data_IF_276310652195
#
_entry.id   IF_276310652195
#
_cell.length_a   1.000
_cell.length_b   1.000
_cell.length_c   1.000
_cell.angle_alpha   90.00
_cell.angle_beta   90.00
_cell.angle_gamma   90.00
#
_symmetry.space_group_name_H-M   'P 1'
#
loop_
_entity.id
_entity.type
_entity.pdbx_description
1 polymer ?
#
# COMPACT_ATOMS: atom_id res chain seq x y z
N UNK A 1 -8.52 7.76 -7.61
CA UNK A 1 -7.04 7.58 -7.94
C UNK A 1 -6.04 7.75 -7.72
N UNK A 2 -4.87 6.67 -7.79
CA UNK A 2 -3.33 6.39 -7.22
C UNK A 2 -2.55 7.18 -8.27
N UNK A 3 -1.71 8.35 -7.44
CA UNK A 3 -0.62 8.63 -7.45
C UNK A 3 0.67 7.94 -7.17
N UNK A 4 1.64 8.14 -7.86
CA UNK A 4 3.22 7.19 -7.30
C UNK A 4 3.80 8.58 -6.90
N UNK A 5 4.89 8.51 -5.67
CA UNK A 5 5.32 9.28 -5.30
C UNK A 5 6.44 8.53 -4.31
N UNK A 6 6.71 7.16 -5.12
CA UNK A 6 7.36 6.33 -4.79
C UNK A 6 9.13 6.29 -5.28
N UNK A 7 9.52 7.15 -6.47
CA UNK A 7 10.72 7.68 -6.68
C UNK A 7 10.93 6.32 -7.59
N UNK A 8 10.40 5.36 -8.16
CA UNK A 8 10.23 4.40 -8.77
C UNK A 8 10.54 3.28 -7.83
N UNK A 9 10.46 2.84 -6.68
CA UNK A 9 9.89 2.11 -5.88
C UNK A 9 9.08 0.96 -6.28
N UNK A 10 7.92 1.50 -7.09
CA UNK A 10 6.64 0.63 -7.25
C UNK A 10 7.16 -0.17 -8.33
N UNK A 11 8.11 0.07 -9.32
CA UNK A 11 8.92 -0.14 -10.35
C UNK A 11 9.17 -2.06 -9.43
N UNK A 12 10.16 -1.86 -9.05
CA UNK A 12 11.10 -2.75 -8.33
C UNK A 12 10.00 -3.47 -7.32
N UNK A 13 9.15 -3.26 -6.80
CA UNK A 13 8.20 -3.93 -6.36
C UNK A 13 7.09 -4.45 -6.99
N UNK A 14 6.83 -4.27 -8.34
CA UNK A 14 6.20 -4.97 -9.56
C UNK A 14 7.31 -6.44 -10.20
N UNK A 15 8.36 -5.92 -10.13
CA UNK A 15 9.49 -6.56 -10.93
C UNK A 15 9.56 -8.06 -9.49
N UNK A 16 9.52 -7.46 -7.97
CA UNK A 16 9.62 -8.79 -7.16
C UNK A 16 8.25 -9.18 -7.36
N UNK A 17 7.08 -8.57 -7.28
CA UNK A 17 5.95 -9.30 -7.62
C UNK A 17 5.71 -10.18 -8.57
N UNK A 18 6.33 -10.14 -9.98
CA UNK A 18 6.48 -10.54 -10.79
C UNK A 18 7.14 -12.40 -10.67
N UNK A 19 8.22 -11.93 -9.84
CA UNK A 19 8.93 -13.17 -9.80
C UNK A 19 8.91 -14.14 -8.51
N UNK A 20 8.03 -13.41 -7.65
CA UNK A 20 7.42 -14.64 -6.46
C UNK A 20 5.61 -14.85 -6.88
N UNK A 21 5.14 -14.44 -8.18
CA UNK A 21 3.83 -14.97 -9.02
C UNK A 21 2.67 -14.69 -7.82
N UNK A 22 3.32 -13.09 -7.53
CA UNK A 22 1.94 -12.16 -6.65
C UNK A 22 1.55 -11.08 -7.34
N UNK A 23 1.94 -11.07 -8.57
CA UNK A 23 1.66 -9.30 -9.59
C UNK A 23 -0.01 -9.22 -9.16
N UNK A 24 -0.47 -10.11 -9.65
CA UNK A 24 -2.01 -9.88 -9.36
C UNK A 24 -2.38 -9.73 -7.89
N UNK A 25 -1.44 -10.23 -6.93
CA UNK A 25 -1.88 -9.65 -5.62
C UNK A 25 -1.97 -8.12 -5.54
N UNK A 26 -0.74 -7.94 -5.62
CA UNK A 26 -0.37 -6.06 -5.62
C UNK A 26 -1.11 -5.72 -6.61
N UNK A 27 -1.42 -5.89 -7.82
CA UNK A 27 -2.08 -4.97 -8.76
C UNK A 27 -3.70 -4.81 -8.04
N UNK A 28 -4.62 -6.00 -7.89
CA UNK A 28 -5.48 -5.81 -7.21
C UNK A 28 -6.01 -4.76 -6.09
N UNK A 29 -4.50 -4.89 -4.92
CA UNK A 29 -4.41 -3.92 -3.58
C UNK A 29 -4.28 -2.45 -4.11
N UNK A 30 -3.81 -2.37 -5.51
CA UNK A 30 -3.19 -0.70 -5.64
C UNK A 30 -4.59 -0.29 -6.31
N UNK A 31 -5.48 -1.02 -7.34
CA UNK A 31 -6.39 -0.68 -8.04
C UNK A 31 -7.42 -0.55 -7.06
N UNK A 32 -7.59 -1.51 -5.77
CA UNK A 32 -8.81 -0.84 -4.40
C UNK A 32 -8.22 0.49 -3.78
N UNK A 33 -6.97 0.73 -3.87
CA UNK A 33 -6.06 1.99 -2.79
C UNK A 33 -6.78 2.96 -4.53
N UNK A 34 -6.58 2.89 -5.38
CA UNK A 34 -6.90 3.53 -6.37
C UNK A 34 -8.47 4.14 -6.66
N UNK A 35 -9.18 3.42 -6.48
CA UNK A 35 -10.66 3.07 -6.75
C UNK A 35 -11.49 3.07 -4.97
N UNK A 36 -10.81 3.28 -3.89
CA UNK A 36 -11.49 3.24 -2.52
C UNK A 36 -12.77 3.88 -2.49
N UNK A 37 -12.94 4.91 -2.62
CA UNK A 37 -14.19 5.93 -2.80
C UNK A 37 -15.14 6.25 -4.07
N UNK A 38 -16.27 6.27 -4.08
CA UNK A 38 -17.06 6.88 -5.02
C UNK A 38 -16.80 8.24 -4.96
N UNK A 39 -16.45 9.32 -4.06
CA UNK A 39 -16.23 10.80 -4.13
C UNK A 39 -15.16 11.07 -4.89
N UNK A 40 -14.58 12.32 -4.61
CA UNK A 40 -13.03 13.10 -5.42
C UNK A 40 -12.58 12.64 -4.27
N UNK A 41 -11.64 11.41 -4.37
CA UNK A 41 -10.23 11.07 -3.76
C UNK A 41 -9.49 10.62 -4.42
N UNK A 42 -8.04 10.83 -3.56
CA UNK A 42 -6.82 10.45 -4.22
C UNK A 42 -5.89 9.83 -3.25
N UNK A 43 -5.28 8.69 -3.36
CA UNK A 43 -4.18 8.26 -2.86
C UNK A 43 -2.99 8.65 -3.56
N UNK A 44 -2.20 8.68 -2.34
CA UNK A 44 -0.58 8.90 -2.89
C UNK A 44 0.22 8.12 -2.24
N UNK A 45 0.67 7.05 -3.17
CA UNK A 45 1.66 6.12 -3.12
C UNK A 45 2.97 6.23 -2.70
N UNK A 46 3.55 6.45 -1.50
CA UNK A 46 5.10 6.43 -0.97
C UNK A 46 5.80 5.33 -0.96
N UNK A 47 7.06 5.26 -0.74
CA UNK A 47 7.78 4.11 0.17
C UNK A 47 8.21 3.95 1.80
N UNK A 48 7.79 2.98 1.87
CA UNK A 48 7.83 2.09 3.39
C UNK A 48 9.10 1.69 3.34
N UNK A 49 9.47 2.00 4.97
CA UNK A 49 10.98 1.73 5.58
C UNK A 49 11.11 0.00 5.46
N UNK A 50 10.01 -0.53 5.21
CA UNK A 50 9.60 -1.98 4.82
C UNK A 50 10.52 -2.16 3.60
N UNK A 51 11.31 -3.75 3.45
CA UNK A 51 11.24 -3.52 1.88
C UNK A 51 9.98 -4.36 1.04
N UNK A 52 9.67 -3.81 0.00
CA UNK A 52 8.38 -4.31 -1.03
C UNK A 52 7.66 -3.82 -0.39
N UNK A 53 7.13 -2.84 0.62
CA UNK A 53 6.15 -2.55 1.68
C UNK A 53 5.84 -1.17 1.12
N UNK A 54 4.96 -0.25 0.89
CA UNK A 54 4.42 1.25 0.72
C UNK A 54 3.36 1.83 1.88
N UNK A 55 4.10 3.27 2.01
CA UNK A 55 2.90 4.34 2.91
C UNK A 55 1.83 4.54 1.84
N UNK A 56 1.03 5.04 2.27
CA UNK A 56 -0.29 5.43 1.60
C UNK A 56 -0.51 6.57 2.37
N UNK A 57 -1.23 7.43 1.10
CA UNK A 57 -2.39 8.83 1.72
C UNK A 57 -3.25 8.33 1.03
N UNK A 58 -4.48 8.76 1.61
CA UNK A 58 -5.26 9.15 1.16
C UNK A 58 -6.24 10.70 1.94
N UNK A 59 -6.54 10.63 0.87
CA UNK A 59 -6.97 12.55 0.48
C UNK A 59 -8.39 12.59 -0.47
N UNK A 60 -9.28 13.59 0.22
CA UNK A 60 -10.40 14.02 0.00
C UNK A 60 -10.86 15.56 -0.56
N UNK A 61 -11.35 15.77 -1.63
CA UNK A 61 -11.45 17.25 -2.17
C UNK A 61 -12.30 18.07 -1.10
N UNK A 62 -11.87 19.03 -1.14
CA UNK A 62 -12.60 19.79 -0.13
C UNK A 62 -13.76 20.76 -1.20
N UNK A 63 -15.10 20.80 -0.58
CA UNK A 63 -15.72 21.51 -2.06
C UNK A 63 -16.01 23.04 -1.89
N UNK A 64 -15.74 23.77 -0.91
CA UNK A 64 -15.72 24.67 -0.59
C UNK A 64 -14.42 25.35 -1.11
N UNK A 65 -13.42 25.11 -1.12
CA UNK A 65 -11.92 25.29 -1.14
C UNK A 65 -11.09 24.92 -2.37
N UNK A 66 -11.47 24.06 -2.79
CA UNK A 66 -11.15 22.84 -4.19
C UNK A 66 -9.78 22.17 -3.72
N UNK A 67 -9.47 22.47 -2.43
CA UNK A 67 -7.96 22.06 -1.94
C UNK A 67 -8.40 20.65 -1.40
N UNK A 68 -7.21 20.00 -1.41
CA UNK A 68 -6.92 18.32 -0.96
C UNK A 68 -6.79 18.41 0.04
N UNK A 69 -7.78 18.02 1.35
CA UNK A 69 -7.56 17.29 2.25
C UNK A 69 -6.85 15.90 2.81
N UNK A 70 -6.20 15.55 3.54
CA UNK A 70 -5.89 14.25 4.43
C UNK A 70 -7.38 14.05 4.70
N UNK A 71 -7.11 12.58 4.76
CA UNK A 71 -8.77 11.99 5.32
C UNK A 71 -7.85 11.11 6.77
N UNK A 72 -7.34 10.09 5.83
CA UNK A 72 -6.54 8.68 6.79
C UNK A 72 -5.14 8.72 5.13
N UNK A 73 -4.56 7.69 6.53
CA UNK A 73 -3.09 6.72 6.08
C UNK A 73 -3.05 5.52 6.36
N UNK A 74 -2.37 4.70 5.64
CA UNK A 74 -1.71 3.49 5.84
C UNK A 74 -0.42 2.95 5.14
N UNK A 75 -0.70 1.87 5.79
CA UNK A 75 0.47 1.19 5.18
C UNK A 75 0.15 -0.54 3.57
N UNK A 76 0.82 -0.69 2.94
CA UNK A 76 0.03 -1.30 1.90
C UNK A 76 1.37 -2.25 2.38
N UNK A 77 1.34 -4.01 2.68
CA UNK A 77 2.75 -4.27 3.55
C UNK A 77 2.94 -5.19 3.41
N UNK A 78 4.03 -5.80 2.20
CA UNK A 78 3.92 -7.43 2.19
C UNK A 78 4.81 -8.01 3.40
N UNK A 79 3.96 -9.30 3.39
CA UNK A 79 3.57 -10.07 4.36
C UNK A 79 4.42 -11.43 3.46
N UNK A 80 5.29 -12.37 4.69
CA UNK A 80 6.06 -13.33 3.95
C UNK A 80 6.66 -14.07 4.70
N UNK A 81 7.50 -15.24 3.90
CA UNK A 81 8.83 -15.94 5.53
C UNK A 81 9.47 -15.14 5.75
N UNK A 82 9.79 -13.75 5.31
CA UNK A 82 10.75 -12.84 5.74
C UNK A 82 10.68 -11.96 7.06
N UNK A 83 9.40 -12.18 7.53
CA UNK A 83 8.70 -11.47 8.92
C UNK A 83 7.84 -12.07 9.61
N UNK A 84 8.00 -13.60 9.33
CA UNK A 84 7.34 -15.00 9.81
C UNK A 84 5.48 -14.50 9.12
N UNK A 85 4.93 -14.10 8.59
CA UNK A 85 3.74 -14.30 7.61
C UNK A 85 3.20 -13.04 8.58
N UNK A 86 3.69 -12.19 9.08
CA UNK A 86 2.73 -11.07 9.87
C UNK A 86 3.05 -11.53 11.26
N UNK A 87 4.09 -11.83 11.68
CA UNK A 87 4.30 -11.83 13.32
C UNK A 87 4.41 -10.87 14.01
N UNK A 88 4.86 -10.18 13.35
CA UNK A 88 5.28 -8.92 13.76
C UNK A 88 6.83 -8.69 13.76
N UNK A 89 7.32 -9.74 13.55
CA UNK A 89 9.26 -10.10 13.15
C UNK A 89 9.38 -8.62 12.46
N UNK A 90 10.95 -8.67 12.40
CA UNK A 90 11.77 -7.11 11.43
C UNK A 90 11.39 -7.92 9.61
N UNK A 91 11.53 -7.35 9.07
CA UNK A 91 11.99 -6.12 9.00
C UNK A 91 10.57 -5.47 8.67
N UNK A 92 9.34 -5.85 8.90
CA UNK A 92 7.93 -5.38 8.38
C UNK A 92 7.14 -4.67 9.91
N UNK A 93 7.54 -5.32 11.22
CA UNK A 93 6.99 -4.99 12.30
C UNK A 93 5.60 -4.67 12.26
N UNK A 94 4.83 -5.49 11.64
CA UNK A 94 3.41 -5.17 11.49
C UNK A 94 2.73 -7.03 11.80
N UNK A 95 1.75 -6.62 12.35
CA UNK A 95 1.23 -8.03 12.88
C UNK A 95 -0.24 -8.13 12.19
N UNK A 96 -0.58 -9.31 11.89
CA UNK A 96 -1.52 -9.76 11.16
C UNK A 96 -2.46 -11.09 12.16
N UNK A 97 -3.88 -11.13 12.52
CA UNK A 97 -4.32 -11.84 13.24
C UNK A 97 -4.27 -13.01 13.02
N UNK A 98 -4.23 -13.68 11.25
CA UNK A 98 -3.87 -15.13 10.35
C UNK A 98 -2.53 -14.40 9.95
N UNK A 99 -2.35 -15.71 9.98
CA UNK A 99 -0.67 -15.78 9.14
C UNK A 99 -1.31 -15.33 7.29
N UNK A 100 -0.31 -14.44 7.01
CA UNK A 100 -0.41 -13.62 5.62
C UNK A 100 0.76 -13.80 4.88
N UNK A 101 0.46 -14.55 3.45
CA UNK A 101 1.14 -14.19 2.23
C UNK A 101 0.98 -13.66 1.10
N UNK A 102 1.72 -11.98 0.61
CA UNK A 102 0.61 -11.00 -0.11
C UNK A 102 1.20 -10.37 0.20
N UNK A 103 0.60 -8.39 -0.12
CA UNK A 103 0.71 -7.54 0.17
C UNK A 103 -1.24 -7.28 0.93
N UNK A 104 -1.30 -6.82 2.15
CA UNK A 104 -2.32 -6.46 3.13
C UNK A 104 -2.05 -5.11 3.16
N UNK A 105 -3.25 -4.06 3.53
CA UNK A 105 -3.87 -2.84 4.18
C UNK A 105 -3.60 -2.71 4.97
N UNK A 106 -3.58 -2.00 5.99
CA UNK A 106 -3.43 -1.71 7.02
C UNK A 106 -3.65 -0.24 7.40
N UNK A 107 -4.79 -0.03 7.91
CA UNK A 107 -5.00 1.57 8.80
C UNK A 107 -5.25 1.89 9.90
#
# INVERSE_FOLDING_TARGET
MLEDKTDGHLDKVKEFAEKAGKLDDLEKRLNYLGDYAQQETRCLLYKDFAPMSFYFQMQTKNEETDEWQNWFNGGLIWHGSHDGFGSGAAPTFSVCLESTDGWSIHT
#
